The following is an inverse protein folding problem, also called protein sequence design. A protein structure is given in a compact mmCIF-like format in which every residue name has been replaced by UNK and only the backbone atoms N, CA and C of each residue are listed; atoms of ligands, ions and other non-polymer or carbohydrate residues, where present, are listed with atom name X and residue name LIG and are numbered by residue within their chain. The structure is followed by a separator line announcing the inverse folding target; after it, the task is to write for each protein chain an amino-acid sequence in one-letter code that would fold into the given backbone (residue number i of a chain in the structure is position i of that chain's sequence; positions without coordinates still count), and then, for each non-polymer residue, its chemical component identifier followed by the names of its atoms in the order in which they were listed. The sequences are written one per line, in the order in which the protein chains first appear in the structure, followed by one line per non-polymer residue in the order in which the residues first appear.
data_IF_187908330277
#
_entry.id   IF_187908330277
#
_cell.length_a   1.000
_cell.length_b   1.000
_cell.length_c   1.000
_cell.angle_alpha   90.00
_cell.angle_beta   90.00
_cell.angle_gamma   90.00
#
_symmetry.space_group_name_H-M   'P 1'
#
loop_
_entity.id
_entity.type
_entity.pdbx_description
1 polymer ?
#
# COMPACT_ATOMS: atom_id res chain seq x y z
N UNK A 1 20.58 16.65 6.84
CA UNK A 1 21.98 16.16 5.87
C UNK A 1 23.32 16.44 6.40
N UNK A 2 24.03 17.69 6.43
CA UNK A 2 25.29 17.95 7.31
C UNK A 2 25.43 17.02 8.39
N UNK A 3 24.79 16.85 9.85
CA UNK A 3 24.73 16.05 10.78
C UNK A 3 24.24 15.18 10.76
N UNK A 4 23.39 14.37 9.78
CA UNK A 4 23.32 12.68 9.66
C UNK A 4 24.81 11.75 9.34
N UNK A 5 25.23 13.18 8.21
CA UNK A 5 26.54 12.37 7.80
C UNK A 5 27.69 12.19 8.63
N UNK A 6 27.92 13.41 9.68
CA UNK A 6 28.56 13.79 10.65
C UNK A 6 27.98 14.03 12.23
N UNK A 7 27.18 12.73 12.53
CA UNK A 7 26.75 12.56 14.16
C UNK A 7 27.45 12.91 15.14
N UNK A 8 28.46 12.91 14.87
CA UNK A 8 29.41 13.22 16.03
C UNK A 8 30.10 14.42 16.34
N UNK A 9 29.93 15.40 15.38
CA UNK A 9 30.22 16.10 15.44
C UNK A 9 29.53 17.60 16.43
N UNK A 10 30.78 18.41 16.82
CA UNK A 10 29.63 19.59 17.78
C UNK A 10 28.41 20.01 17.38
N UNK A 11 27.68 20.32 18.07
CA UNK A 11 26.21 21.04 17.55
C UNK A 11 25.38 19.94 16.84
N UNK A 12 25.90 18.56 16.91
CA UNK A 12 24.89 17.94 16.65
C UNK A 12 23.67 17.66 16.99
N UNK A 13 23.59 18.01 18.51
CA UNK A 13 21.81 18.20 18.58
C UNK A 13 20.79 18.70 17.98
N UNK A 14 21.26 19.99 17.16
CA UNK A 14 20.32 20.07 16.51
C UNK A 14 19.80 19.82 15.24
N UNK A 15 19.97 18.06 15.05
CA UNK A 15 19.48 16.96 14.73
C UNK A 15 18.12 16.61 15.25
N UNK A 16 17.89 17.44 16.96
CA UNK A 16 16.43 16.48 17.23
C UNK A 16 15.36 17.56 16.58
N UNK A 17 15.68 19.02 16.32
CA UNK A 17 14.77 20.00 15.85
C UNK A 17 14.60 19.77 14.39
N UNK A 18 15.77 19.05 13.43
CA UNK A 18 15.91 19.51 12.33
C UNK A 18 15.51 17.57 11.55
N UNK A 19 15.48 16.31 12.70
CA UNK A 19 14.99 15.33 12.24
C UNK A 19 13.49 15.46 11.57
N UNK A 20 12.21 15.89 11.33
CA UNK A 20 11.13 16.28 10.77
C UNK A 20 11.74 16.82 9.05
N UNK A 21 12.87 17.14 8.88
CA UNK A 21 13.07 17.91 7.64
C UNK A 21 13.48 16.41 6.67
N UNK A 22 14.35 14.97 7.21
CA UNK A 22 14.64 14.03 6.78
C UNK A 22 13.35 12.94 6.28
N UNK A 23 13.43 12.84 5.36
CA UNK A 23 11.89 12.05 4.65
C UNK A 23 10.68 13.10 4.76
N UNK A 24 11.06 14.05 4.83
CA UNK A 24 9.19 14.57 4.91
C UNK A 24 8.24 14.46 3.78
N UNK A 25 8.42 14.11 2.27
CA UNK A 25 8.04 13.60 1.52
C UNK A 25 7.98 11.96 1.17
N UNK A 26 8.93 11.43 2.00
CA UNK A 26 8.98 9.67 1.61
C UNK A 26 7.95 9.17 1.90
N UNK A 27 7.11 9.44 2.94
CA UNK A 27 5.70 8.73 4.09
C UNK A 27 5.30 7.60 3.17
N UNK A 28 5.79 7.51 1.67
CA UNK A 28 4.99 6.18 1.24
C UNK A 28 6.08 5.01 1.67
N UNK A 29 7.14 5.43 1.37
CA UNK A 29 7.97 4.35 1.26
C UNK A 29 8.18 3.80 2.54
N UNK A 30 7.93 4.69 3.93
CA UNK A 30 8.31 4.33 5.22
C UNK A 30 6.84 3.52 5.96
N UNK A 31 5.62 3.65 4.83
CA UNK A 31 4.35 3.02 5.22
C UNK A 31 4.77 1.85 4.40
N UNK A 32 5.33 2.07 3.57
CA UNK A 32 5.65 0.24 2.18
C UNK A 32 6.58 -0.14 3.24
N UNK A 33 7.34 0.01 4.25
CA UNK A 33 8.51 -0.53 4.67
C UNK A 33 7.75 -1.37 5.97
N UNK A 34 6.99 -0.09 6.72
CA UNK A 34 5.94 -0.57 7.70
C UNK A 34 5.21 -1.83 7.64
N UNK A 35 4.54 -1.61 6.01
CA UNK A 35 3.38 -3.24 5.39
C UNK A 35 4.61 -4.17 5.67
N UNK A 36 5.66 -4.64 5.14
CA UNK A 36 6.58 -4.98 4.64
C UNK A 36 6.97 -5.95 5.70
N UNK A 37 6.64 -5.13 6.90
CA UNK A 37 7.20 -5.46 8.15
C UNK A 37 6.28 -6.45 8.60
N UNK A 38 5.25 -5.88 8.40
CA UNK A 38 3.95 -6.15 9.49
C UNK A 38 3.45 -7.28 8.27
N UNK A 39 3.87 -7.64 7.07
CA UNK A 39 3.20 -8.80 6.51
C UNK A 39 4.93 -9.74 6.49
N UNK A 40 5.72 -9.76 7.32
CA UNK A 40 6.89 -10.39 7.06
C UNK A 40 7.38 -11.03 5.82
N UNK A 41 7.41 -9.83 4.76
CA UNK A 41 8.01 -9.69 3.62
C UNK A 41 8.98 -9.28 3.39
N UNK A 42 9.69 -9.53 1.81
CA UNK A 42 11.12 -8.63 1.75
C UNK A 42 10.74 -7.75 0.94
N UNK A 43 11.54 -6.16 1.44
CA UNK A 43 10.75 -4.98 0.76
C UNK A 43 10.58 -4.98 -0.76
N UNK A 44 11.48 -6.16 -1.61
CA UNK A 44 10.76 -5.71 -2.90
C UNK A 44 9.09 -6.58 -2.73
N UNK A 45 9.41 -7.40 -2.08
CA UNK A 45 8.21 -8.33 -2.96
C UNK A 45 6.60 -7.47 -2.51
N UNK A 46 6.39 -6.18 -2.01
CA UNK A 46 5.55 -5.67 -1.82
C UNK A 46 5.12 -5.11 -3.05
N UNK A 47 6.09 -4.89 -4.19
CA UNK A 47 5.80 -4.25 -5.41
C UNK A 47 5.00 -5.02 -6.42
N UNK A 48 5.10 -6.86 -5.82
CA UNK A 48 3.95 -7.21 -6.56
C UNK A 48 2.84 -7.15 -6.27
N UNK A 49 1.99 -6.69 -4.87
CA UNK A 49 1.02 -6.39 -4.74
C UNK A 49 0.15 -5.40 -5.25
N UNK A 50 0.68 -4.61 -5.76
CA UNK A 50 0.53 -3.29 -6.11
C UNK A 50 -0.09 -3.72 -7.77
N UNK A 51 -1.52 -4.04 -7.42
CA UNK A 51 -2.60 -4.16 -8.84
C UNK A 51 -3.10 -3.15 -9.75
N UNK A 52 -3.08 -1.50 -8.63
CA UNK A 52 -3.57 -0.50 -9.74
C UNK A 52 -2.60 -0.17 -10.62
N UNK A 53 -3.39 0.21 -11.75
CA UNK A 53 -2.03 0.76 -12.67
C UNK A 53 -1.74 2.17 -12.34
N UNK A 54 -2.50 3.24 -11.51
CA UNK A 54 -2.37 4.68 -11.15
C UNK A 54 -1.29 4.32 -10.23
N UNK A 55 -1.42 3.38 -9.13
CA UNK A 55 -0.35 3.69 -8.34
C UNK A 55 0.78 3.22 -8.81
N UNK A 56 0.74 2.25 -9.51
CA UNK A 56 2.38 1.64 -10.31
C UNK A 56 3.11 2.64 -10.76
N UNK A 57 2.09 3.45 -11.19
CA UNK A 57 2.87 5.15 -12.41
C UNK A 57 3.12 5.90 -11.39
N UNK A 58 2.48 6.37 -10.34
CA UNK A 58 2.95 6.71 -9.40
C UNK A 58 4.22 6.57 -8.56
N UNK A 59 4.40 5.58 -8.26
CA UNK A 59 5.36 4.53 -7.82
C UNK A 59 6.65 4.51 -8.92
N UNK A 60 6.81 4.05 -9.97
CA UNK A 60 7.59 4.52 -11.06
C UNK A 60 8.21 5.42 -10.98
N UNK A 61 7.24 6.60 -11.32
CA UNK A 61 7.69 8.06 -11.48
C UNK A 61 8.26 8.41 -10.15
N UNK A 62 7.95 8.36 -8.56
CA UNK A 62 8.78 8.35 -8.13
C UNK A 62 10.04 7.95 -7.84
N UNK A 63 10.31 6.43 -8.09
CA UNK A 63 11.46 5.46 -8.24
C UNK A 63 12.75 6.83 -9.36
N UNK A 64 12.05 6.75 -10.38
CA UNK A 64 12.62 7.28 -10.90
C UNK A 64 13.40 8.83 -10.74
N UNK A 65 12.64 9.41 -9.87
CA UNK A 65 13.10 10.74 -9.63
C UNK A 65 14.21 10.89 -8.13
N UNK A 66 14.01 9.80 -7.70
CA UNK A 66 15.05 9.43 -6.39
C UNK A 66 16.28 8.77 -7.21
N UNK A 67 16.25 7.90 -8.40
CA UNK A 67 17.57 7.28 -8.65
C UNK A 67 18.17 6.49 -8.04
N UNK A 68 19.22 6.41 -8.39
CA UNK A 68 20.51 5.04 -7.39
C UNK A 68 20.44 5.97 -5.88
N UNK A 69 20.38 6.99 -5.89
CA UNK A 69 20.45 7.95 -5.02
C UNK A 69 19.58 7.09 -3.39
N UNK A 70 18.80 6.36 -3.54
CA UNK A 70 17.94 6.02 -2.70
C UNK A 70 18.86 5.06 -1.41
N UNK A 71 19.64 4.40 -2.25
CA UNK A 71 20.44 3.45 -1.26
C UNK A 71 21.48 4.15 -0.81
N UNK A 72 22.06 5.30 -1.06
CA UNK A 72 23.07 5.84 -0.40
C UNK A 72 22.75 6.60 0.54
N UNK A 73 23.68 6.32 2.16
CA UNK A 73 22.72 6.81 3.07
C UNK A 73 23.11 8.57 3.37
N UNK A 74 24.23 8.77 2.72
CA UNK A 74 24.47 10.14 2.32
C UNK A 74 23.69 11.21 1.19
N UNK A 75 22.71 10.95 0.86
CA UNK A 75 22.03 10.96 0.07
C UNK A 75 21.27 12.65 0.28
N UNK A 76 21.38 13.44 -1.09
CA UNK A 76 19.99 14.31 -1.17
C UNK A 76 18.39 14.02 -1.31
N UNK A 77 18.34 12.57 -1.68
CA UNK A 77 16.95 12.43 -1.54
C UNK A 77 15.99 12.46 -0.83
N UNK A 78 16.40 11.80 0.43
CA UNK A 78 15.61 12.72 2.02
C UNK A 78 14.96 14.35 1.83
N UNK A 79 15.72 14.99 1.23
CA UNK A 79 15.83 16.56 1.40
C UNK A 79 14.81 17.05 0.35
N UNK A 80 14.81 16.20 -1.16
CA UNK A 80 14.95 16.77 -2.43
C UNK A 80 13.84 17.90 -2.60
N UNK A 81 12.57 18.12 -1.42
CA UNK A 81 11.97 19.31 -1.62
C UNK A 81 12.23 20.12 -0.63
N UNK A 82 12.99 19.91 0.47
CA UNK A 82 13.34 20.78 1.30
C UNK A 82 14.21 22.21 0.63
N UNK A 83 15.17 21.03 -0.12
CA UNK A 83 16.48 21.91 -1.09
C UNK A 83 15.90 22.28 -2.44
N UNK A 84 14.48 22.08 -2.72
CA UNK A 84 14.08 23.26 -3.78
C UNK A 84 13.57 22.03 -5.18
N UNK A 85 14.49 20.42 -5.10
CA UNK A 85 15.56 19.74 -6.12
C UNK A 85 14.31 19.23 -6.91
N UNK A 86 13.42 18.92 -6.22
CA UNK A 86 12.08 18.28 -6.81
C UNK A 86 10.78 19.29 -6.60
N UNK A 87 9.92 19.17 -7.58
CA UNK A 87 8.68 20.38 -6.87
C UNK A 87 7.35 19.95 -6.37
N UNK A 88 7.33 18.56 -6.28
CA UNK A 88 6.71 17.50 -5.15
C UNK A 88 7.18 16.10 -5.20
N UNK A 89 6.98 15.16 -4.62
CA UNK A 89 7.12 13.64 -4.39
C UNK A 89 5.67 13.09 -4.08
N UNK A 90 4.68 13.57 -3.94
CA UNK A 90 3.35 13.37 -3.13
C UNK A 90 2.87 12.30 -4.22
N UNK A 91 2.89 10.63 -3.55
CA UNK A 91 2.05 9.70 -4.03
C UNK A 91 0.96 9.49 -3.21
N UNK A 92 -0.07 10.13 -2.77
CA UNK A 92 -1.27 10.84 -1.72
C UNK A 92 -1.89 9.03 -1.94
N UNK A 93 -2.21 8.37 -3.66
CA UNK A 93 -2.96 7.42 -3.61
C UNK A 93 -1.94 6.10 -3.21
N UNK A 94 -0.54 6.12 -3.49
CA UNK A 94 0.39 5.29 -2.77
C UNK A 94 0.54 5.18 -1.31
N UNK A 95 0.68 5.96 -0.91
CA UNK A 95 0.42 6.65 0.69
C UNK A 95 -0.74 6.31 1.82
N UNK A 96 -1.78 6.50 0.86
CA UNK A 96 -3.04 6.00 1.88
C UNK A 96 -3.53 4.04 1.56
N UNK A 97 -3.12 3.46 0.06
CA UNK A 97 -3.13 2.29 -0.08
C UNK A 97 -1.59 1.45 0.93
N UNK A 98 -0.72 2.01 0.93
CA UNK A 98 0.32 1.65 1.82
C UNK A 98 -0.49 1.81 3.64
N UNK A 99 -0.51 2.90 3.76
CA UNK A 99 -1.47 3.08 5.11
C UNK A 99 -2.90 1.90 5.42
N UNK A 100 -3.62 2.03 4.75
CA UNK A 100 -4.77 1.08 4.68
C UNK A 100 -4.31 -0.13 4.72
N UNK A 101 -3.27 -0.67 3.96
CA UNK A 101 -2.81 -2.31 4.04
C UNK A 101 -2.00 -2.86 5.12
N UNK A 102 -0.91 -1.49 5.95
CA UNK A 102 -0.71 -2.12 6.81
C UNK A 102 -1.34 -1.86 8.18
N UNK A 103 -2.69 -1.16 8.48
CA UNK A 103 -3.62 -0.78 9.33
C UNK A 103 -4.57 -2.38 8.99
N UNK A 104 -4.41 -3.37 8.09
CA UNK A 104 -5.80 -4.39 7.92
C UNK A 104 -4.65 -6.03 8.25
N UNK A 105 -3.32 -5.48 7.91
CA UNK A 105 -2.62 -6.42 8.53
C UNK A 105 -2.07 -7.30 10.13
N UNK A 106 -2.23 -5.59 10.78
CA UNK A 106 -2.17 -5.69 12.22
C UNK A 106 -3.58 -6.64 12.62
N UNK A 107 -4.79 -6.40 11.92
CA UNK A 107 -6.03 -7.80 12.15
C UNK A 107 -4.94 -8.95 12.25
N UNK A 108 -4.94 -9.36 13.04
CA UNK A 108 -5.04 -11.33 12.43
C UNK A 108 -5.98 -11.88 11.97
N UNK A 109 -5.43 -12.05 10.98
CA UNK A 109 -6.41 -12.68 9.65
C UNK A 109 -6.55 -12.00 8.42
N UNK A 110 -6.25 -10.82 8.48
CA UNK A 110 -6.38 -10.33 7.17
C UNK A 110 -4.88 -9.72 6.29
N UNK A 111 -3.85 -10.35 6.53
CA UNK A 111 -2.19 -10.56 6.14
C UNK A 111 -2.27 -10.19 4.16
N UNK A 112 -3.66 -10.55 3.79
CA UNK A 112 -3.16 -10.19 2.37
C UNK A 112 -4.55 -10.25 1.69
N UNK A 113 -5.47 -9.47 1.66
CA UNK A 113 -6.65 -8.32 0.97
C UNK A 113 -5.67 -7.52 0.26
N UNK A 114 -5.90 -7.99 -1.33
CA UNK A 114 -5.15 -7.17 -1.94
C UNK A 114 -6.59 -5.49 -2.48
N UNK A 115 -6.15 -4.67 -1.31
CA UNK A 115 -6.57 -3.57 -0.51
C UNK A 115 -6.13 -2.56 -2.35
N UNK A 116 -6.74 -2.02 -2.95
CA UNK A 116 -6.55 -1.51 -3.90
C UNK A 116 -7.82 -0.62 -3.93
N UNK A 117 -7.28 0.70 -3.48
CA UNK A 117 -8.35 1.98 -3.58
C UNK A 117 -7.33 2.86 -4.42
N UNK A 118 -8.25 2.89 -5.85
CA UNK A 118 -7.92 4.29 -6.36
C UNK A 118 -9.43 5.50 -6.14
N UNK A 119 -8.47 6.25 -5.10
CA UNK A 119 -9.22 7.63 -5.06
C UNK A 119 -9.25 8.50 -6.67
N UNK A 120 -10.50 8.92 -7.08
CA UNK A 120 -10.34 9.61 -8.29
C UNK A 120 -9.94 10.99 -7.93
N UNK A 121 -10.15 11.45 -6.35
CA UNK A 121 -9.52 13.11 -6.21
C UNK A 121 -8.89 12.34 -4.83
N UNK A 122 -7.53 13.02 -4.54
CA UNK A 122 -6.55 12.68 -3.99
C UNK A 122 -6.98 13.64 -2.58
N UNK A 123 -7.64 14.72 -2.31
CA UNK A 123 -8.66 15.07 -1.56
C UNK A 123 -9.76 14.92 -1.06
N UNK A 124 -10.43 14.30 -1.95
CA UNK A 124 -11.84 13.62 -2.04
C UNK A 124 -11.78 11.77 -1.53
N UNK A 125 -11.71 11.72 -0.38
CA UNK A 125 -11.34 10.76 0.45
C UNK A 125 -13.36 10.30 0.09
N UNK A 126 -13.84 10.36 -0.08
CA UNK A 126 -15.70 10.53 -0.58
C UNK A 126 -15.70 9.79 -1.60
N UNK A 127 -14.73 9.32 -2.60
CA UNK A 127 -14.88 8.90 -3.77
C UNK A 127 -14.72 7.72 -4.20
N UNK A 128 -15.87 6.78 -4.53
CA UNK A 128 -16.25 5.57 -5.14
C UNK A 128 -14.57 4.63 -5.11
N UNK A 129 -14.44 3.71 -3.50
CA UNK A 129 -14.34 2.56 -3.68
C UNK A 129 -14.78 1.64 -4.25
N UNK A 130 -14.54 1.62 -5.58
CA UNK A 130 -14.31 0.41 -6.13
C UNK A 130 -13.20 -0.25 -6.77
N UNK A 131 -12.75 -1.45 -5.86
CA UNK A 131 -12.06 -2.32 -6.14
C UNK A 131 -12.47 -2.61 -7.89
N UNK A 132 -11.36 -1.75 -8.63
CA UNK A 132 -11.64 -1.77 -10.20
C UNK A 132 -10.69 -2.88 -11.01
N UNK A 133 -10.65 -4.17 -9.88
CA UNK A 133 -10.04 -5.28 -11.12
C UNK A 133 -10.84 -5.60 -12.15
N UNK A 134 -12.11 -5.73 -12.48
CA UNK A 134 -13.04 -6.23 -12.82
C UNK A 134 -12.39 -5.99 -14.65
N UNK A 135 -12.25 -4.73 -14.98
CA UNK A 135 -11.64 -4.26 -16.40
C UNK A 135 -10.43 -5.12 -16.60
N UNK A 136 -9.37 -4.56 -15.73
CA UNK A 136 -7.54 -5.72 -16.41
C UNK A 136 -7.59 -6.83 -15.78
N UNK A 137 -8.81 -6.97 -14.73
CA UNK A 137 -8.42 -8.83 -14.42
C UNK A 137 -9.12 -9.42 -15.47
N UNK A 138 -10.16 -9.17 -15.67
CA UNK A 138 -11.22 -9.91 -16.70
C UNK A 138 -10.99 -10.25 -18.01
N UNK A 139 -9.70 -8.87 -18.74
CA UNK A 139 -9.02 -9.16 -20.01
C UNK A 139 -7.84 -10.55 -19.63
N UNK A 140 -7.36 -10.10 -18.03
CA UNK A 140 -6.62 -11.24 -17.65
C UNK A 140 -7.23 -12.70 -17.36
N UNK A 141 -8.22 -12.97 -16.76
CA UNK A 141 -9.57 -14.40 -17.20
C UNK A 141 -9.63 -14.79 -18.78
N UNK A 142 -10.06 -14.02 -19.62
CA UNK A 142 -10.12 -14.42 -20.89
C UNK A 142 -9.08 -14.67 -21.47
N UNK A 143 -7.99 -14.44 -21.19
CA UNK A 143 -6.42 -14.77 -21.93
C UNK A 143 -5.99 -15.75 -21.56
N UNK A 144 -6.35 -16.36 -20.27
CA UNK A 144 -6.33 -17.55 -19.43
C UNK A 144 -7.16 -18.71 -19.84
N UNK A 145 -8.54 -18.69 -19.60
CA UNK A 145 -9.41 -19.35 -20.34
C UNK A 145 -9.22 -20.01 -21.49
N UNK A 146 -8.71 -18.89 -22.26
CA UNK A 146 -7.87 -19.40 -23.75
C UNK A 146 -6.93 -20.12 -23.29
N UNK A 147 -6.11 -20.44 -22.15
CA UNK A 147 -5.32 -21.21 -21.78
C UNK A 147 -5.28 -22.79 -21.44
N UNK A 148 -6.51 -22.93 -21.05
CA UNK A 148 -7.16 -24.34 -20.72
C UNK A 148 -6.53 -24.71 -19.32
N UNK A 149 -6.96 -24.20 -17.60
CA UNK A 149 -6.25 -24.25 -16.80
C UNK A 149 -7.42 -24.24 -16.05
N UNK A 150 -7.95 -25.20 -15.03
CA UNK A 150 -8.74 -26.00 -13.75
C UNK A 150 -8.00 -25.34 -12.45
N UNK A 151 -9.42 -24.90 -11.68
CA UNK A 151 -8.93 -24.41 -10.73
C UNK A 151 -9.61 -24.56 -9.60
N UNK A 152 -10.28 -25.88 -9.00
CA UNK A 152 -11.36 -25.86 -8.11
C UNK A 152 -10.92 -26.23 -6.31
N UNK A 153 -9.12 -26.58 -6.83
CA UNK A 153 -8.86 -27.10 -5.40
C UNK A 153 -7.82 -26.19 -4.57
N UNK A 154 -7.65 -25.04 -5.33
CA UNK A 154 -6.99 -23.85 -4.90
C UNK A 154 -6.92 -23.21 -3.93
N UNK A 155 -8.04 -22.98 -3.05
CA UNK A 155 -7.77 -22.88 -1.81
C UNK A 155 -7.55 -22.70 -0.38
N UNK A 156 -6.88 -23.64 -0.13
CA UNK A 156 -6.18 -23.74 1.41
C UNK A 156 -4.72 -23.24 0.87
N UNK A 157 -4.40 -23.63 -0.05
CA UNK A 157 -2.67 -23.47 -0.53
C UNK A 157 -1.90 -21.89 -0.77
N UNK A 158 -3.69 -21.46 -1.42
CA UNK A 158 -3.24 -19.70 -1.43
C UNK A 158 -3.04 -18.89 -0.50
N UNK A 159 -4.00 -19.79 0.32
CA UNK A 159 -3.47 -18.88 2.05
C UNK A 159 -2.04 -19.36 3.02
N UNK A 160 -1.38 -20.00 2.44
CA UNK A 160 -0.27 -20.51 3.29
C UNK A 160 0.86 -19.59 2.41
N UNK A 161 0.81 -19.14 1.48
CA UNK A 161 2.30 -18.00 0.77
C UNK A 161 1.97 -17.01 0.67
N UNK A 162 2.48 -15.90 0.81
CA UNK A 162 3.05 -14.77 0.92
C UNK A 162 2.89 -13.99 -0.56
N UNK A 163 2.99 -15.15 -1.78
CA UNK A 163 3.41 -14.91 -2.98
C UNK A 163 2.01 -14.33 -3.64
N UNK A 164 2.02 -13.01 -4.12
CA UNK A 164 0.83 -12.25 -4.82
C UNK A 164 0.12 -12.72 -6.10
N UNK A 165 0.57 -14.02 -6.74
CA UNK A 165 -0.02 -15.03 -8.06
C UNK A 165 -0.93 -15.70 -7.43
N UNK A 166 -0.56 -16.21 -6.35
CA UNK A 166 -1.78 -17.53 -6.28
C UNK A 166 -2.92 -16.55 -5.85
N UNK A 167 -2.75 -15.75 -5.00
CA UNK A 167 -3.63 -14.72 -4.77
C UNK A 167 -4.83 -13.92 -5.91
N UNK A 168 -3.66 -13.45 -6.44
CA UNK A 168 -4.37 -13.19 -7.78
C UNK A 168 -5.07 -13.72 -8.82
N UNK A 169 -5.06 -15.32 -8.95
CA UNK A 169 -5.36 -16.12 -9.50
C UNK A 169 -6.99 -17.28 -8.94
N UNK A 170 -6.33 -17.12 -7.45
CA UNK A 170 -7.70 -17.62 -7.05
C UNK A 170 -9.48 -15.78 -7.02
N UNK A 171 -8.74 -14.45 -6.97
CA UNK A 171 -9.41 -13.36 -7.41
C UNK A 171 -9.94 -13.40 -8.82
N UNK A 172 -9.28 -13.85 -9.51
CA UNK A 172 -9.77 -14.17 -10.81
C UNK A 172 -10.81 -15.40 -11.21
N UNK A 173 -10.02 -16.66 -10.74
CA UNK A 173 -11.29 -17.59 -10.81
C UNK A 173 -12.86 -16.88 -10.19
N UNK A 174 -12.71 -16.20 -8.99
CA UNK A 174 -14.23 -16.03 -8.90
C UNK A 174 -15.04 -14.56 -9.21
N UNK A 175 -14.69 -14.11 -10.13
CA UNK A 175 -14.87 -12.86 -10.58
C UNK A 175 -14.31 -11.34 -10.16
N UNK A 176 -13.31 -11.66 -9.17
CA UNK A 176 -12.82 -11.20 -8.24
C UNK A 176 -13.57 -10.63 -7.50
N UNK A 177 -14.42 -11.51 -7.19
CA UNK A 177 -15.01 -11.09 -5.56
C UNK A 177 -14.15 -11.57 -4.46
N UNK A 178 -14.65 -10.92 -3.34
CA UNK A 178 -13.89 -11.46 -1.85
C UNK A 178 -14.27 -12.39 -1.68
N UNK A 179 -13.40 -13.39 -1.13
CA UNK A 179 -13.94 -14.60 -0.39
C UNK A 179 -14.50 -14.03 1.27
N UNK A 180 -15.31 -14.96 1.18
CA UNK A 180 -16.22 -14.73 2.88
C UNK A 180 -15.29 -14.40 3.95
N UNK A 181 -14.17 -15.09 3.97
CA UNK A 181 -13.51 -15.93 5.00
C UNK A 181 -12.37 -13.78 5.47
N UNK A 182 -12.50 -13.47 3.99
CA UNK A 182 -11.45 -12.01 3.71
C UNK A 182 -12.39 -10.79 4.94
N UNK A 183 -13.88 -11.23 3.91
CA UNK A 183 -15.18 -10.15 4.81
C UNK A 183 -14.99 -10.30 6.47
N UNK A 184 -15.49 -11.59 6.38
CA UNK A 184 -15.53 -11.97 8.11
C UNK A 184 -14.17 -11.19 8.74
N UNK A 185 -12.94 -11.86 8.58
CA UNK A 185 -11.65 -11.03 9.34
C UNK A 185 -11.59 -9.79 8.96
N UNK A 186 -11.93 -8.63 8.39
CA UNK A 186 -11.39 -7.64 8.26
C UNK A 186 -12.91 -6.54 9.23
N UNK A 187 -14.56 -7.09 9.22
CA UNK A 187 -15.66 -7.05 9.86
C UNK A 187 -14.84 -7.31 11.45
N UNK A 188 -14.69 -8.47 11.44
CA UNK A 188 -13.99 -8.35 13.13
C UNK A 188 -13.10 -7.57 13.26
N UNK A 189 -12.04 -7.17 12.71
CA UNK A 189 -11.14 -6.10 12.61
C UNK A 189 -11.65 -4.94 12.65
N UNK A 190 -12.38 -4.45 12.09
CA UNK A 190 -13.65 -2.87 12.26
C UNK A 190 -13.84 -2.99 13.12
N UNK A 191 -14.40 -3.91 13.85
CA UNK A 191 -15.39 -4.16 14.97
C UNK A 191 -14.24 -3.35 16.48
N UNK A 192 -13.04 -4.13 16.07
CA UNK A 192 -12.19 -3.41 17.53
C UNK A 192 -11.24 -2.15 17.11
N UNK A 193 -12.19 -1.53 16.22
CA UNK A 193 -11.48 0.07 15.75
C UNK A 193 -12.39 0.54 16.76
N UNK A 194 -11.65 1.72 18.14
CA UNK A 194 -12.16 2.18 18.75
C UNK A 194 -12.37 3.87 18.75
N UNK A 195 -12.18 4.60 19.02
CA UNK A 195 -11.93 5.91 18.93
C UNK A 195 -11.28 6.52 17.58
N UNK A 196 -11.47 6.69 16.33
CA UNK A 196 -11.18 7.01 15.61
C UNK A 196 -10.61 8.91 15.54
N UNK A 197 -9.75 9.49 15.31
CA UNK A 197 -9.73 10.79 15.27
C UNK A 197 -10.15 11.22 13.59
N UNK A 198 -10.46 12.65 13.37
CA UNK A 198 -11.14 12.51 12.29
C UNK A 198 -10.25 12.57 11.14
N UNK A 199 -10.47 12.57 9.83
CA UNK A 199 -9.32 12.54 8.56
C UNK A 199 -8.28 11.71 8.52
N UNK A 200 -8.55 10.70 9.55
CA UNK A 200 -7.17 9.57 9.39
C UNK A 200 -7.92 7.86 9.09
N UNK A 201 -7.19 7.52 8.23
CA UNK A 201 -7.11 6.33 7.63
C UNK A 201 -8.40 5.21 8.03
N UNK A 202 -8.39 5.28 9.89
CA UNK A 202 -9.37 5.05 10.65
C UNK A 202 -10.57 5.13 10.78
N UNK A 203 -10.70 6.86 10.74
CA UNK A 203 -11.77 7.54 10.24
C UNK A 203 -12.44 6.78 8.69
N UNK A 204 -11.31 6.98 8.00
CA UNK A 204 -12.27 6.52 6.71
C UNK A 204 -13.25 5.23 6.41
N UNK A 205 -11.96 4.47 7.19
CA UNK A 205 -12.23 2.87 7.04
C UNK A 205 -13.88 2.60 8.04
N UNK A 206 -13.93 3.38 9.10
CA UNK A 206 -14.98 3.57 10.02
C UNK A 206 -15.83 4.10 9.10
N UNK A 207 -15.91 5.09 8.69
CA UNK A 207 -17.22 5.37 8.03
C UNK A 207 -17.76 4.48 6.57
N UNK A 208 -16.67 4.07 5.90
CA UNK A 208 -16.90 3.53 4.57
C UNK A 208 -17.37 1.89 5.10
N UNK A 209 -17.46 1.57 6.34
CA UNK A 209 -17.84 -0.04 6.79
C UNK A 209 -18.56 -0.47 5.73
N UNK A 210 -19.96 0.40 5.77
CA UNK A 210 -20.94 -0.78 4.88
C UNK A 210 -20.97 -0.73 3.58
N UNK A 211 -20.07 0.64 2.75
CA UNK A 211 -19.84 0.10 1.42
C UNK A 211 -18.59 -0.70 1.24
N UNK A 212 -17.48 -1.13 2.38
CA UNK A 212 -16.50 -2.05 2.33
C UNK A 212 -17.36 -3.64 2.40
N UNK A 213 -18.37 -3.81 2.90
CA UNK A 213 -19.34 -4.98 3.27
C UNK A 213 -19.86 -5.04 1.61
N UNK A 214 -20.00 -4.36 1.20
CA UNK A 214 -21.16 -4.55 -0.28
C UNK A 214 -20.28 -4.77 -1.37
N UNK A 215 -19.11 -4.82 -1.25
CA UNK A 215 -18.00 -4.64 -1.98
C UNK A 215 -18.83 -6.15 -3.33
N UNK A 216 -20.15 -6.76 -4.08
CA UNK A 216 -20.37 -7.73 -4.77
C UNK A 216 -19.92 -7.07 -6.34
#
# INVERSE_FOLDING_TARGET
MFFNKFPTSDGSDVTVVTLAANCREMGVFSAMNLFAEQANMEHGDIFGWIFSPSLKNELITLLHKIDDEFSQPDSYAPYLKDLGLAPTLACPEALFNAKVAGYVIRSKGAIFAPLVFSTSDPYDYTTDVRVRPKKYLSRLNRLRMEAGEDVSDAWVDVSRGNHPRPWIRMLLADDCEIPDFIEENFSEFLSKIGEVRPGTVGDFLVTHRDKLQKIN
#
